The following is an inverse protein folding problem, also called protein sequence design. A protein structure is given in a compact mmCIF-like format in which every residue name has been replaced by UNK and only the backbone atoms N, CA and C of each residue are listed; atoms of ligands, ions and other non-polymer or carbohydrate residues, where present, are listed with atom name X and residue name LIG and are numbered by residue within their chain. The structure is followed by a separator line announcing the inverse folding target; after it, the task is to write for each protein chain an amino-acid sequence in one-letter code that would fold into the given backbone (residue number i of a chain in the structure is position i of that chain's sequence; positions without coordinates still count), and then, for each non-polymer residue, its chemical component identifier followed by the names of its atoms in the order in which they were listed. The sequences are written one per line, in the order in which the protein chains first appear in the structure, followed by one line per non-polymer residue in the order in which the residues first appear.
data_IF_387804625210
#
_entry.id   IF_387804625210
#
_cell.length_a   1.000
_cell.length_b   1.000
_cell.length_c   1.000
_cell.angle_alpha   90.00
_cell.angle_beta   90.00
_cell.angle_gamma   90.00
#
_symmetry.space_group_name_H-M   'P 1'
#
loop_
_entity.id
_entity.type
_entity.pdbx_description
1 polymer ?
#
# COMPACT_ATOMS: atom_id res chain seq x y z
N UNK A 1 -53.85 -1.16 -34.36
CA UNK A 1 -52.65 -1.43 -35.12
C UNK A 1 -51.91 -0.45 -34.63
N UNK A 2 -50.50 -0.38 -33.49
CA UNK A 2 -49.71 0.40 -33.27
C UNK A 2 -48.95 1.00 -34.71
N UNK A 3 -48.59 1.81 -35.20
CA UNK A 3 -47.81 2.61 -35.76
C UNK A 3 -46.16 1.93 -35.63
N UNK A 4 -45.52 1.37 -37.18
CA UNK A 4 -44.33 0.93 -36.98
C UNK A 4 -43.36 1.71 -36.54
N UNK A 5 -43.83 3.27 -36.02
CA UNK A 5 -42.42 3.80 -35.06
C UNK A 5 -42.90 3.52 -33.54
N UNK A 6 -43.95 3.23 -33.14
CA UNK A 6 -44.44 2.93 -31.68
C UNK A 6 -43.69 1.65 -31.53
N UNK A 7 -43.71 0.66 -32.47
CA UNK A 7 -42.95 -0.77 -32.66
C UNK A 7 -41.50 -0.68 -32.50
N UNK A 8 -40.95 0.28 -33.03
CA UNK A 8 -39.66 0.39 -33.39
C UNK A 8 -39.09 1.03 -31.61
N UNK A 9 -39.73 2.25 -30.99
CA UNK A 9 -39.69 2.69 -29.93
C UNK A 9 -39.93 1.52 -29.03
N UNK A 10 -40.99 0.54 -28.84
CA UNK A 10 -41.21 -0.29 -27.83
C UNK A 10 -39.82 -1.43 -28.03
N UNK A 11 -39.47 -1.29 -29.27
CA UNK A 11 -37.96 -2.63 -29.47
C UNK A 11 -36.68 -1.88 -28.64
N UNK A 12 -36.67 -0.44 -29.00
CA UNK A 12 -35.97 0.15 -28.71
C UNK A 12 -35.45 0.46 -26.98
N UNK A 13 -36.87 0.63 -26.38
CA UNK A 13 -36.75 0.23 -24.71
C UNK A 13 -36.64 -1.05 -24.62
N UNK A 14 -37.31 -1.88 -24.73
CA UNK A 14 -36.48 -3.47 -24.63
C UNK A 14 -35.79 -3.70 -24.81
N UNK A 15 -34.67 -2.96 -25.63
CA UNK A 15 -32.92 -3.52 -25.30
C UNK A 15 -32.59 -2.85 -24.87
N UNK A 16 -32.78 -1.33 -24.38
CA UNK A 16 -32.21 -0.59 -23.18
C UNK A 16 -32.23 -1.46 -21.80
N UNK A 17 -33.68 -2.23 -21.65
CA UNK A 17 -34.16 -2.48 -20.38
C UNK A 17 -33.13 -4.04 -20.32
N UNK A 18 -32.86 -4.51 -21.58
CA UNK A 18 -32.48 -5.79 -21.47
C UNK A 18 -30.95 -5.42 -21.07
N UNK A 19 -30.03 -4.68 -22.12
CA UNK A 19 -29.02 -3.56 -21.53
C UNK A 19 -28.50 -3.31 -19.83
N UNK A 20 -29.63 -2.46 -19.74
CA UNK A 20 -29.66 -2.37 -18.33
C UNK A 20 -29.34 -3.23 -17.10
N UNK A 21 -30.01 -4.68 -17.10
CA UNK A 21 -30.02 -5.57 -16.69
C UNK A 21 -28.74 -6.33 -16.46
N UNK A 22 -28.40 -6.54 -17.89
CA UNK A 22 -27.15 -6.54 -17.82
C UNK A 22 -25.61 -6.05 -17.10
N UNK A 23 -25.86 -4.81 -17.24
CA UNK A 23 -24.90 -3.88 -16.26
C UNK A 23 -24.95 -3.88 -14.70
N UNK A 24 -26.85 -4.29 -14.31
CA UNK A 24 -26.98 -4.24 -12.69
C UNK A 24 -25.98 -5.57 -11.94
N UNK A 25 -26.71 -6.71 -13.01
CA UNK A 25 -26.51 -8.31 -12.30
C UNK A 25 -25.64 -8.59 -12.93
N UNK A 26 -24.80 -8.17 -14.18
CA UNK A 26 -23.26 -9.30 -14.28
C UNK A 26 -22.09 -8.28 -14.03
N UNK A 27 -22.20 -7.04 -14.84
CA UNK A 27 -21.17 -6.04 -14.36
C UNK A 27 -20.73 -5.54 -13.80
N UNK A 28 -21.68 -4.57 -12.33
CA UNK A 28 -21.49 -3.99 -11.65
C UNK A 28 -20.54 -5.03 -10.17
N UNK A 29 -21.49 -6.18 -10.14
CA UNK A 29 -21.22 -7.22 -9.32
C UNK A 29 -19.57 -7.82 -9.33
N UNK A 30 -19.52 -7.81 -10.78
CA UNK A 30 -18.04 -8.53 -10.96
C UNK A 30 -17.09 -7.48 -10.58
N UNK A 31 -17.08 -6.78 -11.18
CA UNK A 31 -16.41 -5.08 -11.09
C UNK A 31 -16.37 -4.77 -9.68
N UNK A 32 -16.88 -4.99 -9.01
CA UNK A 32 -16.89 -4.89 -7.51
C UNK A 32 -16.40 -5.95 -6.60
N UNK A 33 -16.29 -7.10 -7.02
CA UNK A 33 -15.51 -8.15 -6.65
C UNK A 33 -13.96 -8.40 -7.11
N UNK A 34 -14.08 -7.75 -8.18
CA UNK A 34 -12.26 -7.13 -8.75
C UNK A 34 -11.88 -6.28 -7.48
N UNK A 35 -12.80 -4.91 -7.37
CA UNK A 35 -12.03 -3.98 -6.67
C UNK A 35 -12.02 -4.24 -5.18
N UNK A 36 -12.86 -5.06 -4.63
CA UNK A 36 -12.44 -5.39 -3.28
C UNK A 36 -11.15 -6.34 -3.07
N UNK A 37 -11.09 -7.13 -4.17
CA UNK A 37 -10.21 -8.61 -4.14
C UNK A 37 -8.76 -7.25 -4.38
N UNK A 38 -8.69 -6.84 -4.80
CA UNK A 38 -7.53 -5.60 -5.98
C UNK A 38 -7.12 -4.85 -4.14
N UNK A 39 -8.44 -4.40 -3.45
CA UNK A 39 -8.01 -3.67 -2.26
C UNK A 39 -7.72 -4.69 -0.79
N UNK A 40 -7.89 -5.90 -0.91
CA UNK A 40 -7.59 -6.59 0.20
C UNK A 40 -5.92 -6.76 -0.24
N UNK A 41 -5.68 -7.15 -1.50
CA UNK A 41 -4.48 -7.14 -2.09
C UNK A 41 -3.55 -6.01 -2.07
N UNK A 42 -4.12 -4.91 -2.02
CA UNK A 42 -3.07 -3.93 -1.33
C UNK A 42 -2.85 -4.01 0.25
N UNK A 43 -3.72 -4.53 0.96
CA UNK A 43 -2.99 -4.95 2.09
C UNK A 43 -2.14 -5.82 2.33
N UNK A 44 -1.49 -6.54 1.71
CA UNK A 44 -0.88 -7.73 1.75
C UNK A 44 0.95 -7.23 1.14
N UNK A 45 1.76 -6.64 1.70
CA UNK A 45 3.11 -6.71 0.97
C UNK A 45 3.71 -7.41 0.10
N UNK A 46 2.79 -8.45 0.29
CA UNK A 46 3.07 -9.95 -0.72
C UNK A 46 2.47 -9.44 -2.22
N UNK A 47 1.50 -8.16 -2.50
CA UNK A 47 0.93 -8.55 -3.58
C UNK A 47 0.88 -7.08 -3.60
N UNK A 48 1.03 -5.82 -3.00
CA UNK A 48 0.51 -4.62 -3.12
C UNK A 48 1.26 -3.92 -4.43
N UNK A 49 0.47 -3.28 -4.94
CA UNK A 49 0.88 -2.68 -6.07
C UNK A 49 1.76 -1.60 -6.50
N UNK A 50 3.34 -1.57 -6.93
CA UNK A 50 4.33 -0.74 -6.82
C UNK A 50 3.85 0.44 -7.35
N UNK A 51 2.64 0.29 -8.07
CA UNK A 51 2.31 1.68 -9.46
C UNK A 51 1.81 2.58 -8.56
N UNK A 52 0.68 2.08 -7.37
CA UNK A 52 -0.11 2.78 -6.71
C UNK A 52 0.63 3.52 -5.56
N UNK A 53 1.96 3.49 -5.56
CA UNK A 53 3.04 4.65 -4.67
C UNK A 53 4.10 5.32 -5.71
N UNK A 54 4.32 5.04 -6.87
CA UNK A 54 5.08 5.36 -7.74
C UNK A 54 4.50 7.02 -7.73
N UNK A 55 3.82 7.86 -7.54
CA UNK A 55 3.49 9.01 -7.74
C UNK A 55 3.79 9.76 -6.55
N UNK A 56 3.64 9.65 -5.65
CA UNK A 56 4.88 9.95 -4.13
C UNK A 56 6.00 9.91 -4.36
N UNK A 57 6.84 9.44 -5.32
CA UNK A 57 8.39 9.92 -5.20
C UNK A 57 8.83 11.10 -5.39
N UNK A 58 9.51 11.62 -4.12
CA UNK A 58 9.79 12.66 -3.63
C UNK A 58 11.31 13.01 -3.21
N UNK A 59 11.85 13.77 -3.93
CA UNK A 59 13.10 14.12 -3.28
C UNK A 59 13.14 14.96 -1.71
N UNK A 60 11.96 15.54 -1.07
CA UNK A 60 12.45 15.95 -0.23
C UNK A 60 11.11 15.52 1.00
N UNK A 61 11.76 14.88 2.06
CA UNK A 61 10.72 14.34 3.00
C UNK A 61 9.69 15.20 3.59
N UNK A 62 9.63 16.94 3.53
CA UNK A 62 8.88 17.76 3.61
C UNK A 62 7.69 18.10 3.27
N UNK A 63 7.49 17.47 2.05
CA UNK A 63 6.20 17.38 0.98
C UNK A 63 5.13 16.45 1.27
N UNK A 64 3.98 17.04 1.23
CA UNK A 64 2.50 16.33 2.39
C UNK A 64 2.57 14.94 1.70
N UNK A 65 2.71 15.18 0.08
CA UNK A 65 2.45 13.71 -0.35
C UNK A 65 3.04 12.88 0.24
N UNK A 66 4.10 12.87 0.53
CA UNK A 66 4.64 12.42 1.35
C UNK A 66 4.06 10.99 2.43
N UNK A 67 3.11 12.17 3.02
CA UNK A 67 2.18 11.58 4.46
C UNK A 67 0.92 10.78 3.69
N UNK A 68 0.29 11.16 2.73
CA UNK A 68 -0.66 10.66 2.10
C UNK A 68 -0.46 9.57 1.28
N UNK A 69 0.94 8.63 0.82
CA UNK A 69 1.77 7.71 0.36
C UNK A 69 0.93 6.45 1.72
N UNK A 70 1.29 6.99 2.80
CA UNK A 70 1.17 5.64 3.84
C UNK A 70 -0.30 5.36 3.75
N UNK A 71 -1.45 6.17 3.18
CA UNK A 71 -2.69 5.46 3.11
C UNK A 71 -2.97 4.30 1.84
N UNK A 72 -1.53 4.74 0.85
CA UNK A 72 -1.95 3.47 0.07
C UNK A 72 -0.80 2.34 0.59
N UNK A 73 -0.51 2.34 1.31
CA UNK A 73 0.95 1.08 1.65
C UNK A 73 0.05 0.30 2.36
N UNK A 74 0.22 -1.02 2.82
CA UNK A 74 -0.09 -1.88 3.67
C UNK A 74 -0.39 -1.51 4.60
N UNK A 75 -1.10 -1.90 5.71
CA UNK A 75 -2.05 -1.09 6.73
C UNK A 75 -3.11 -0.01 6.75
N UNK A 76 -2.76 0.33 5.72
CA UNK A 76 -3.73 1.67 5.71
C UNK A 76 -5.11 1.93 6.17
N UNK A 77 -5.48 0.83 6.59
CA UNK A 77 -7.12 0.31 7.38
C UNK A 77 -7.03 0.96 8.79
N UNK A 78 -5.66 0.61 9.15
CA UNK A 78 -5.42 1.15 10.88
C UNK A 78 -5.63 2.40 11.00
N UNK A 79 -6.12 2.96 11.80
CA UNK A 79 -6.05 4.77 11.97
C UNK A 79 -4.48 4.98 12.49
N UNK A 80 -4.61 6.48 12.16
CA UNK A 80 -2.92 6.91 12.64
C UNK A 80 -3.49 8.43 12.35
N UNK A 81 -2.43 8.93 12.86
CA UNK A 81 -1.82 10.55 12.70
C UNK A 81 -0.37 10.31 12.06
N UNK A 82 0.08 11.54 11.64
CA UNK A 82 1.40 11.66 11.38
C UNK A 82 2.26 13.06 11.50
N UNK A 83 3.30 13.13 12.00
CA UNK A 83 4.23 13.81 12.22
C UNK A 83 5.31 13.96 11.34
N UNK A 84 5.87 15.47 10.52
CA UNK A 84 7.03 15.30 10.34
C UNK A 84 7.46 15.96 11.17
N UNK A 85 9.10 15.65 10.97
CA UNK A 85 10.26 16.19 11.46
C UNK A 85 11.12 16.59 10.39
N UNK A 86 11.13 17.43 9.64
CA UNK A 86 12.05 18.31 8.96
C UNK A 86 13.58 18.20 9.41
N UNK A 87 13.54 19.03 10.35
CA UNK A 87 15.26 19.22 10.82
C UNK A 87 15.52 17.46 11.14
N UNK A 88 14.76 16.23 12.06
CA UNK A 88 15.88 15.12 11.85
C UNK A 88 15.63 14.42 10.59
N UNK A 89 15.04 14.99 9.57
CA UNK A 89 14.36 13.87 8.49
C UNK A 89 13.62 12.74 9.08
N UNK A 90 12.72 12.98 9.69
CA UNK A 90 11.63 11.58 10.03
C UNK A 90 10.52 11.96 9.84
N UNK A 91 9.54 10.79 9.65
CA UNK A 91 8.59 10.76 9.83
C UNK A 91 8.13 9.57 10.75
N UNK A 92 7.17 10.53 11.72
CA UNK A 92 6.65 9.99 13.02
C UNK A 92 5.31 9.53 12.07
N UNK A 93 4.67 8.09 12.50
CA UNK A 93 3.25 7.38 11.92
C UNK A 93 2.59 7.14 13.62
N UNK A 94 1.54 7.91 14.12
CA UNK A 94 0.84 7.49 15.57
C UNK A 94 -0.31 6.03 15.29
N UNK A 95 -0.03 5.13 15.35
CA UNK A 95 -1.28 4.36 15.62
C UNK A 95 -1.95 4.01 16.58
N UNK A 96 -3.60 4.19 16.59
CA UNK A 96 -4.00 3.98 17.66
C UNK A 96 -4.17 2.63 18.09
N UNK A 97 -4.15 1.93 17.09
CA UNK A 97 -3.95 -0.14 17.45
C UNK A 97 -2.65 -0.39 18.31
N UNK A 98 -2.56 -1.57 18.91
CA UNK A 98 -1.32 -2.55 19.29
C UNK A 98 -0.94 -3.14 18.17
N UNK A 99 0.10 -3.59 18.31
CA UNK A 99 1.00 -4.36 17.69
C UNK A 99 0.47 -6.19 17.64
N UNK A 100 -0.16 -6.03 18.29
CA UNK A 100 -1.01 -8.00 18.62
C UNK A 100 -2.13 -7.89 18.13
N UNK A 101 -3.03 -6.47 17.92
CA UNK A 101 -3.96 -6.42 17.10
C UNK A 101 -3.87 -6.80 15.41
N UNK A 102 -2.62 -6.90 15.07
CA UNK A 102 -2.44 -7.25 13.79
C UNK A 102 -1.50 -8.54 13.77
N UNK A 103 -2.38 -9.70 12.93
CA UNK A 103 -1.31 -10.63 12.43
C UNK A 103 0.04 -10.48 12.77
N UNK A 104 1.06 -11.84 13.41
CA UNK A 104 2.37 -11.32 13.74
C UNK A 104 3.25 -11.38 12.27
N UNK A 105 3.11 -12.08 11.65
CA UNK A 105 3.71 -12.37 10.17
C UNK A 105 3.14 -11.15 9.41
N UNK A 106 2.28 -10.87 8.97
CA UNK A 106 1.76 -9.67 8.10
C UNK A 106 2.41 -8.19 8.93
N UNK A 107 2.20 -8.17 10.49
CA UNK A 107 2.90 -7.05 11.06
C UNK A 107 4.29 -6.83 10.87
N UNK A 108 5.00 -7.78 10.92
CA UNK A 108 6.62 -7.53 10.61
C UNK A 108 7.26 -7.71 8.95
N UNK A 109 5.95 -8.67 7.83
CA UNK A 109 6.32 -8.07 6.74
C UNK A 109 6.11 -6.37 6.51
N UNK A 110 4.92 -6.70 7.03
CA UNK A 110 4.67 -4.68 6.48
C UNK A 110 5.76 -3.88 7.19
N UNK A 111 6.02 -3.88 8.31
CA UNK A 111 7.25 -3.04 8.98
C UNK A 111 8.35 -2.60 8.12
N UNK A 112 8.91 -3.94 7.36
CA UNK A 112 10.28 -4.06 6.85
C UNK A 112 9.56 -3.31 5.28
N UNK A 113 8.20 -3.46 4.34
CA UNK A 113 7.93 -3.35 3.32
C UNK A 113 7.61 -1.88 3.54
N UNK A 114 6.74 -1.43 4.36
CA UNK A 114 6.75 0.33 4.34
C UNK A 114 8.18 1.19 4.55
N UNK A 115 8.59 0.11 5.08
CA UNK A 115 10.29 1.11 5.74
C UNK A 115 10.88 1.26 4.34
N UNK A 116 10.60 0.22 3.64
CA UNK A 116 11.76 -0.29 2.33
C UNK A 116 10.93 0.93 1.16
N UNK A 117 9.69 1.00 1.05
CA UNK A 117 8.99 1.62 0.29
C UNK A 117 9.32 3.75 0.60
N UNK A 118 9.10 3.56 1.82
CA UNK A 118 9.35 5.11 2.44
C UNK A 118 10.84 5.21 2.11
N UNK A 119 11.43 4.97 2.06
CA UNK A 119 12.77 5.22 1.77
C UNK A 119 13.55 5.37 0.34
N UNK A 120 13.24 4.62 -0.82
CA UNK A 120 12.91 4.11 -1.63
C UNK A 120 12.08 5.33 -2.25
N UNK A 121 11.00 5.84 -2.25
CA UNK A 121 10.52 7.01 -2.65
C UNK A 121 11.00 8.43 -2.38
N UNK A 122 11.54 8.55 -0.72
CA UNK A 122 11.97 9.53 -0.62
C UNK A 122 13.06 9.96 -0.35
N UNK A 123 13.90 10.38 -1.00
CA UNK A 123 15.30 10.89 -1.48
C UNK A 123 16.18 11.06 0.09
N UNK A 124 15.78 12.11 0.81
CA UNK A 124 16.35 12.39 1.69
C UNK A 124 15.89 11.74 3.43
N UNK A 125 14.62 11.22 3.29
CA UNK A 125 14.50 10.54 4.44
C UNK A 125 14.93 9.60 5.55
N UNK A 126 15.71 10.22 6.55
CA UNK A 126 16.40 9.41 7.34
C UNK A 126 15.69 8.47 8.20
N UNK A 127 14.80 8.46 8.78
CA UNK A 127 14.28 7.48 9.76
C UNK A 127 12.62 7.49 9.73
N UNK A 128 11.89 6.40 9.85
CA UNK A 128 10.18 6.24 9.82
C UNK A 128 10.17 5.36 11.70
N UNK A 129 9.86 6.44 12.47
CA UNK A 129 8.96 5.84 13.49
C UNK A 129 7.52 5.56 13.43
N UNK A 130 7.44 3.82 13.46
CA UNK A 130 5.76 3.76 13.93
C UNK A 130 5.74 3.54 15.27
N UNK A 131 4.92 4.44 15.63
CA UNK A 131 4.60 4.67 17.03
C UNK A 131 2.94 3.78 17.53
N UNK A 132 2.95 2.62 17.81
CA UNK A 132 1.80 1.94 18.17
C UNK A 132 1.16 2.09 19.60
N UNK A 133 0.36 2.16 20.25
CA UNK A 133 -0.30 2.07 21.73
C UNK A 133 0.93 1.56 22.45
N UNK A 134 1.15 0.29 22.39
CA UNK A 134 2.28 -0.65 23.14
C UNK A 134 3.61 -0.17 23.13
N UNK A 135 4.04 0.05 21.27
CA UNK A 135 5.59 -0.24 21.36
C UNK A 135 5.59 0.79 20.33
N UNK A 136 7.29 0.96 19.86
CA UNK A 136 7.60 1.99 19.30
C UNK A 136 8.87 0.95 18.08
N UNK A 137 8.58 1.14 16.92
CA UNK A 137 9.30 0.34 15.79
C UNK A 137 10.09 1.64 15.16
N UNK A 138 11.51 1.40 15.10
CA UNK A 138 11.82 2.72 14.14
C UNK A 138 12.82 2.05 13.49
N UNK A 139 12.78 2.50 11.98
CA UNK A 139 13.24 2.11 10.75
C UNK A 139 14.25 3.25 10.43
N UNK A 140 15.65 3.09 10.70
CA UNK A 140 16.59 3.60 9.88
C UNK A 140 17.04 3.53 8.45
N UNK A 141 17.35 4.93 7.73
CA UNK A 141 17.21 4.47 6.47
C UNK A 141 18.44 3.18 5.98
N UNK A 142 20.24 3.67 6.83
CA UNK A 142 21.43 2.51 7.35
C UNK A 142 20.54 1.12 7.21
N UNK A 143 19.76 1.13 8.24
CA UNK A 143 19.55 -0.52 8.81
C UNK A 143 18.32 -0.97 7.33
N UNK A 144 17.81 -0.32 6.42
CA UNK A 144 17.11 -0.90 5.40
C UNK A 144 18.05 -0.68 4.17
N UNK A 145 18.81 0.17 3.88
CA UNK A 145 20.39 -0.48 2.84
C UNK A 145 21.08 -1.71 3.65
N UNK A 146 21.23 -1.74 4.39
CA UNK A 146 21.87 -2.86 5.25
C UNK A 146 21.07 -4.34 4.59
N UNK A 147 19.65 -4.76 4.80
CA UNK A 147 18.97 -5.71 4.49
C UNK A 147 18.40 -5.44 2.85
N UNK A 148 18.20 -4.52 2.30
CA UNK A 148 18.16 -4.71 0.40
C UNK A 148 18.67 -4.41 -0.48
N UNK A 149 19.94 -3.28 0.00
CA UNK A 149 21.24 -2.73 -0.72
C UNK A 149 20.96 -1.34 -0.76
N UNK A 150 22.45 -0.72 -0.98
CA UNK A 150 22.28 0.72 -1.02
C UNK A 150 21.45 1.36 -1.39
N UNK A 151 21.41 1.18 -3.18
CA UNK A 151 20.20 2.15 -4.17
C UNK A 151 19.08 1.57 -3.79
N UNK A 152 18.59 1.92 -3.17
CA UNK A 152 16.91 1.90 -2.78
C UNK A 152 15.99 1.88 -3.58
N UNK A 153 16.54 3.68 -4.32
CA UNK A 153 15.25 4.06 -5.49
C UNK A 153 16.04 3.14 -6.66
N UNK A 154 17.01 2.38 -6.82
CA UNK A 154 16.85 1.69 -8.51
C UNK A 154 15.68 0.17 -7.90
N UNK A 155 15.29 0.08 -7.05
CA UNK A 155 13.91 -1.14 -6.52
C UNK A 155 13.17 -0.59 -7.14
N UNK A 156 12.86 0.71 -7.56
CA UNK A 156 10.99 1.07 -7.62
C UNK A 156 11.25 0.97 -9.51
N UNK A 157 11.43 -0.31 -10.08
CA UNK A 157 11.10 -0.61 -11.04
C UNK A 157 9.58 -2.37 -10.58
N UNK A 158 8.80 -2.56 -11.33
CA UNK A 158 8.03 -3.98 -10.89
C UNK A 158 9.10 -5.20 -10.75
N UNK A 159 9.81 -5.15 -11.75
CA UNK A 159 10.56 -6.77 -11.73
C UNK A 159 11.29 -6.89 -10.34
N UNK A 160 12.22 -5.27 -10.27
CA UNK A 160 13.41 -5.24 -8.66
C UNK A 160 12.45 -5.09 -7.71
N UNK A 161 11.44 -4.42 -7.37
CA UNK A 161 10.51 -4.87 -6.21
C UNK A 161 9.72 -6.14 -5.84
N UNK A 162 9.44 -6.67 -7.13
CA UNK A 162 9.04 -7.96 -7.16
C UNK A 162 10.27 -8.92 -6.40
N UNK A 163 11.24 -9.34 -6.97
CA UNK A 163 12.37 -10.16 -6.61
C UNK A 163 13.59 -9.54 -5.58
N UNK A 164 13.22 -8.27 -5.57
CA UNK A 164 14.23 -7.46 -4.62
C UNK A 164 13.38 -6.93 -2.88
N UNK A 165 12.45 -7.16 -2.81
CA UNK A 165 11.72 -6.78 -1.64
C UNK A 165 10.59 -7.47 -1.37
N UNK A 166 9.32 -8.18 -2.60
CA UNK A 166 8.47 -9.05 -2.26
C UNK A 166 8.74 -10.69 -1.94
N UNK A 167 9.76 -11.29 -2.74
CA UNK A 167 10.45 -12.15 -2.94
C UNK A 167 10.79 -12.46 -1.23
N UNK A 168 11.69 -11.81 -1.06
CA UNK A 168 12.52 -11.67 0.45
C UNK A 168 11.91 -11.84 1.71
N UNK A 169 10.52 -10.93 1.34
CA UNK A 169 9.66 -11.05 2.46
C UNK A 169 9.09 -12.35 2.87
N UNK A 170 8.78 -13.60 1.74
CA UNK A 170 8.35 -14.85 1.64
C UNK A 170 9.28 -15.89 2.62
N UNK A 171 10.43 -15.24 3.08
CA UNK A 171 11.37 -16.19 3.90
C UNK A 171 11.24 -15.38 5.21
N UNK A 172 10.90 -16.15 6.34
CA UNK A 172 10.42 -16.03 7.40
C UNK A 172 11.84 -15.88 8.36
N UNK A 173 12.64 -16.55 8.10
CA UNK A 173 13.92 -15.88 8.72
C UNK A 173 14.85 -14.50 8.38
N UNK A 174 14.60 -14.47 6.99
CA UNK A 174 15.16 -12.99 6.68
C UNK A 174 14.23 -12.24 7.39
N UNK A 175 12.77 -11.98 7.43
CA UNK A 175 11.74 -11.61 7.91
C UNK A 175 12.15 -11.05 9.72
N UNK A 176 12.07 -12.44 10.43
CA UNK A 176 12.78 -11.96 12.02
C UNK A 176 13.59 -11.64 12.09
N UNK A 177 15.13 -11.62 11.04
CA UNK A 177 16.59 -10.94 11.29
C UNK A 177 15.71 -9.46 11.14
N UNK A 178 15.43 -9.19 10.18
CA UNK A 178 15.01 -7.88 9.13
C UNK A 178 14.34 -6.75 10.40
N UNK A 179 13.29 -7.57 10.91
CA UNK A 179 12.79 -6.90 12.61
C UNK A 179 13.83 -6.72 14.03
N UNK A 180 14.24 -7.36 13.46
CA UNK A 180 15.22 -7.25 14.91
C UNK A 180 16.34 -6.00 14.56
N UNK A 181 16.63 -5.80 13.59
CA UNK A 181 17.45 -4.06 13.18
C UNK A 181 16.74 -3.63 13.30
N UNK A 182 15.18 -3.21 13.03
CA UNK A 182 14.24 -2.24 13.44
C UNK A 182 13.88 -1.94 15.12
N UNK A 183 14.30 -2.72 16.04
CA UNK A 183 13.68 -2.83 17.24
C UNK A 183 15.17 -2.38 18.14
N UNK A 184 16.50 -3.00 17.56
CA UNK A 184 17.91 -2.63 18.06
C UNK A 184 17.76 -1.29 18.49
N UNK A 185 17.66 -0.83 20.07
CA UNK A 185 18.15 0.78 20.12
C UNK A 185 19.50 0.92 20.08
#
# INVERSE_FOLDING_TARGET
MTSLRNKMILALVLIGVVLFMVIQIVILPENEAQSEQYQLAQQSPLTHDLESILPYKNKYMGATSNLVMFNHLPLSHLKRTFQLRPEKFTIEIHYEDKTTDVEAKLFKQTMLYNSVAAFALVDNLQTVEYRFSDTTIVATRVAIQGLFGDDLGSLLTKEKWRTGVQEKLRDDTFVEEGIKVLTKK
#
